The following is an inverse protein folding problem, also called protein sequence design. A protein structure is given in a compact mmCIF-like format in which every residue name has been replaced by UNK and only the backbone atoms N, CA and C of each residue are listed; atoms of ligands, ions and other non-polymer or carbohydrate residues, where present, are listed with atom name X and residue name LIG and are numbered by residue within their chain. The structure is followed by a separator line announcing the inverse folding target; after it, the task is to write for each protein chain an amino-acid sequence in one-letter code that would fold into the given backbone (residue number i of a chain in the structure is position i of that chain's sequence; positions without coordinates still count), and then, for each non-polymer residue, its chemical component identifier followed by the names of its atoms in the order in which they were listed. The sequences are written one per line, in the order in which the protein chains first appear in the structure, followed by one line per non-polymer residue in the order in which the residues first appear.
data_IF_111418747691
#
_entry.id   IF_111418747691
#
_cell.length_a   1.000
_cell.length_b   1.000
_cell.length_c   1.000
_cell.angle_alpha   90.00
_cell.angle_beta   90.00
_cell.angle_gamma   90.00
#
_symmetry.space_group_name_H-M   'P 1'
#
loop_
_entity.id
_entity.type
_entity.pdbx_description
1 polymer ?
#
# COMPACT_ATOMS: atom_id res chain seq x y z
N UNK A 1 -29.06 17.98 1.16
CA UNK A 1 -28.91 19.25 1.63
C UNK A 1 -29.10 19.08 3.25
N UNK A 2 -30.18 18.93 3.78
CA UNK A 2 -30.05 18.63 5.56
C UNK A 2 -29.75 17.72 5.96
N UNK A 3 -29.05 16.73 5.30
CA UNK A 3 -28.06 15.83 6.00
C UNK A 3 -26.90 16.15 5.84
N UNK A 4 -25.77 16.98 5.01
CA UNK A 4 -25.21 18.00 5.06
C UNK A 4 -24.77 18.94 5.83
N UNK A 5 -26.02 19.67 5.74
CA UNK A 5 -26.01 20.58 7.22
C UNK A 5 -25.65 20.20 8.80
N UNK A 6 -26.09 18.59 8.97
CA UNK A 6 -25.99 17.83 9.91
C UNK A 6 -24.81 17.83 9.94
N UNK A 7 -23.88 17.08 9.04
CA UNK A 7 -23.00 17.10 8.94
C UNK A 7 -21.64 17.91 9.23
N UNK A 8 -21.96 18.83 8.71
CA UNK A 8 -21.51 20.34 8.88
C UNK A 8 -21.12 21.03 10.28
N UNK A 9 -22.52 20.36 10.99
CA UNK A 9 -22.61 20.71 12.73
C UNK A 9 -21.44 19.93 13.77
N UNK A 10 -21.45 18.51 13.27
CA UNK A 10 -20.79 17.46 13.79
C UNK A 10 -18.98 17.83 13.87
N UNK A 11 -18.79 18.72 12.36
CA UNK A 11 -16.65 18.99 12.13
C UNK A 11 -16.73 20.00 12.60
N UNK A 12 -15.65 20.37 12.94
CA UNK A 12 -14.87 21.55 13.40
C UNK A 12 -14.65 22.40 11.91
N UNK A 13 -15.32 23.71 11.94
CA UNK A 13 -15.52 24.20 10.28
C UNK A 13 -13.93 25.47 10.32
N UNK A 14 -13.16 25.42 11.39
CA UNK A 14 -12.15 26.34 11.24
C UNK A 14 -10.80 26.15 10.39
N UNK A 15 -10.68 24.99 9.90
CA UNK A 15 -9.53 23.93 9.18
C UNK A 15 -10.03 22.92 8.46
N UNK A 16 -10.80 23.48 7.64
CA UNK A 16 -11.23 21.80 6.77
C UNK A 16 -11.31 21.50 5.05
N UNK A 17 -10.30 20.82 4.89
CA UNK A 17 -10.07 19.92 3.39
C UNK A 17 -11.57 19.10 2.82
N UNK A 18 -11.80 19.85 1.98
CA UNK A 18 -12.78 18.74 0.86
C UNK A 18 -11.98 18.12 -0.42
N UNK A 19 -12.23 16.88 -0.27
CA UNK A 19 -11.51 15.92 -1.43
C UNK A 19 -12.06 16.16 -2.79
N UNK A 20 -11.79 16.89 -3.55
CA UNK A 20 -12.00 16.84 -4.78
C UNK A 20 -12.63 18.29 -5.30
N UNK A 21 -13.07 18.58 -6.15
CA UNK A 21 -13.05 20.13 -6.86
C UNK A 21 -14.25 20.90 -6.54
N UNK A 22 -15.31 20.32 -5.91
CA UNK A 22 -16.54 21.04 -6.06
C UNK A 22 -17.08 21.11 -4.48
N UNK A 23 -16.60 21.96 -3.76
CA UNK A 23 -17.19 21.89 -2.43
C UNK A 23 -17.92 22.56 -2.16
N UNK A 24 -19.22 21.69 -1.26
CA UNK A 24 -20.78 22.38 -1.43
C UNK A 24 -20.81 23.55 -0.39
N UNK A 25 -19.50 23.75 0.70
CA UNK A 25 -19.18 24.62 1.52
C UNK A 25 -17.84 25.82 0.94
N UNK A 26 -17.71 26.53 1.84
CA UNK A 26 -16.25 27.29 1.70
C UNK A 26 -15.53 26.65 2.27
N UNK A 27 -15.19 25.92 1.86
CA UNK A 27 -14.06 25.02 2.52
C UNK A 27 -13.05 24.58 1.36
N UNK A 28 -11.80 24.36 1.90
CA UNK A 28 -10.81 23.84 1.27
C UNK A 28 -11.04 22.92 0.05
N UNK A 29 -10.60 23.32 -1.28
CA UNK A 29 -10.61 22.10 -2.38
C UNK A 29 -9.12 21.69 -2.08
N UNK A 30 -9.19 20.55 -2.51
CA UNK A 30 -7.64 19.65 -2.36
C UNK A 30 -8.14 18.23 -3.66
N UNK A 31 -7.45 18.50 -4.25
CA UNK A 31 -7.25 17.34 -5.38
C UNK A 31 -6.68 16.22 -4.89
N UNK A 32 -6.53 15.48 -4.39
CA UNK A 32 -5.88 14.22 -4.26
C UNK A 32 -5.40 13.64 -4.98
N UNK A 33 -6.77 13.04 -5.36
CA UNK A 33 -6.47 12.12 -7.17
C UNK A 33 -6.05 12.72 -7.97
N UNK A 34 -5.72 13.44 -8.20
CA UNK A 34 -4.89 14.33 -9.19
C UNK A 34 -3.77 14.62 -8.96
N UNK A 35 -3.03 14.34 -7.55
CA UNK A 35 -1.54 14.44 -7.18
C UNK A 35 -0.91 12.99 -7.55
N UNK A 36 0.16 12.76 -7.95
CA UNK A 36 1.31 11.97 -8.12
C UNK A 36 1.15 10.82 -6.98
N UNK A 37 0.79 9.88 -7.26
CA UNK A 37 0.55 8.62 -6.05
C UNK A 37 0.00 8.93 -4.94
N UNK A 38 -1.16 9.77 -5.03
CA UNK A 38 -2.52 10.18 -4.06
C UNK A 38 -1.75 11.06 -3.18
N UNK A 39 -0.14 11.27 -3.76
CA UNK A 39 0.38 12.01 -2.21
C UNK A 39 0.23 13.49 -2.15
N UNK A 40 -0.10 14.41 -1.44
CA UNK A 40 -0.25 15.66 -1.22
C UNK A 40 1.04 16.74 -0.69
N UNK A 41 1.12 17.74 -1.07
CA UNK A 41 2.47 18.56 -0.66
C UNK A 41 2.78 18.37 0.91
N UNK A 42 3.77 17.93 1.19
CA UNK A 42 4.12 17.68 2.72
C UNK A 42 3.61 19.23 3.77
N UNK A 43 3.82 20.19 3.52
CA UNK A 43 3.00 21.23 3.95
C UNK A 43 1.42 21.09 4.22
N UNK A 44 0.85 20.32 3.87
CA UNK A 44 -0.27 20.50 3.33
C UNK A 44 -0.91 19.08 5.15
N UNK A 45 0.36 18.46 5.28
CA UNK A 45 0.14 17.65 6.60
C UNK A 45 -0.15 18.01 7.94
N UNK A 46 -0.70 17.87 8.57
CA UNK A 46 -1.47 18.22 10.27
C UNK A 46 -2.32 19.59 9.88
N UNK A 47 -2.47 19.93 8.68
CA UNK A 47 -3.12 21.56 8.56
C UNK A 47 -4.31 21.45 8.94
N UNK A 48 -5.37 20.56 8.86
CA UNK A 48 -6.64 20.66 8.40
C UNK A 48 -7.11 19.84 10.53
N UNK A 49 -8.12 20.20 10.55
CA UNK A 49 -9.17 19.72 11.69
C UNK A 49 -10.64 19.28 10.96
N UNK A 50 -10.81 19.33 9.96
CA UNK A 50 -11.23 18.13 9.49
C UNK A 50 -11.26 18.02 7.80
N UNK A 51 -11.22 17.04 7.32
CA UNK A 51 -11.03 15.78 6.12
C UNK A 51 -12.53 15.82 5.44
N UNK A 52 -12.71 16.02 4.64
CA UNK A 52 -14.26 15.70 4.01
C UNK A 52 -14.09 14.77 2.60
N UNK A 53 -13.68 13.36 2.55
CA UNK A 53 -14.03 12.51 1.51
C UNK A 53 -15.53 11.94 1.13
N UNK A 54 -16.09 13.06 0.40
CA UNK A 54 -17.68 13.48 0.32
C UNK A 54 -18.40 13.29 -1.47
N UNK A 55 -17.54 13.78 -2.06
CA UNK A 55 -17.93 14.28 -2.96
C UNK A 55 -17.76 12.71 -4.25
N UNK A 56 -16.56 12.18 -4.23
CA UNK A 56 -16.67 10.86 -4.95
C UNK A 56 -16.48 9.70 -3.69
N UNK A 57 -17.63 8.89 -3.82
CA UNK A 57 -17.22 7.85 -2.70
C UNK A 57 -15.89 6.93 -2.69
N UNK A 58 -15.56 6.66 -1.49
CA UNK A 58 -13.80 5.81 -1.71
C UNK A 58 -14.02 4.76 -2.23
N UNK A 59 -15.16 4.37 -2.35
CA UNK A 59 -15.42 2.63 -3.07
C UNK A 59 -15.15 3.21 -4.05
N UNK A 60 -15.08 4.03 -5.01
CA UNK A 60 -15.26 4.37 -6.08
C UNK A 60 -13.68 3.66 -6.86
N UNK A 61 -12.97 4.03 -5.79
CA UNK A 61 -11.46 3.67 -6.03
C UNK A 61 -10.61 2.82 -5.48
N UNK A 62 -9.91 2.16 -6.59
CA UNK A 62 -9.21 0.81 -6.18
C UNK A 62 -8.24 0.77 -4.42
N UNK A 63 -7.48 2.11 -4.73
CA UNK A 63 -6.52 2.25 -3.80
C UNK A 63 -7.01 3.10 -2.85
N UNK A 64 -8.54 2.44 -2.53
CA UNK A 64 -9.35 3.07 -1.11
C UNK A 64 -8.23 3.51 0.08
N UNK A 65 -7.58 2.51 0.07
CA UNK A 65 -6.67 2.42 1.78
C UNK A 65 -5.45 3.82 1.60
N UNK A 66 -5.10 4.09 0.48
CA UNK A 66 -3.72 5.02 -0.26
C UNK A 66 -4.37 6.35 0.12
N UNK A 67 -5.75 6.34 -0.04
CA UNK A 67 -6.97 7.56 -0.46
C UNK A 67 -6.41 7.80 1.34
N UNK A 68 -7.49 6.96 1.91
CA UNK A 68 -7.73 7.16 3.73
C UNK A 68 -6.16 7.06 4.47
N UNK A 69 -5.20 6.48 3.83
CA UNK A 69 -4.21 7.30 4.62
C UNK A 69 -3.37 8.51 4.61
N UNK A 70 -3.60 8.59 3.13
CA UNK A 70 -3.57 10.03 3.14
C UNK A 70 -4.28 11.53 3.70
N UNK A 71 -5.37 10.97 3.86
CA UNK A 71 -6.74 11.80 4.63
C UNK A 71 -6.35 11.65 5.88
N UNK A 72 -6.07 10.83 6.47
CA UNK A 72 -5.58 10.71 8.09
C UNK A 72 -4.70 11.70 8.71
N UNK A 73 -3.51 12.00 7.51
CA UNK A 73 -2.10 12.81 7.61
C UNK A 73 -2.38 13.72 7.30
N UNK A 74 -3.72 14.60 6.32
CA UNK A 74 -3.63 15.81 6.58
C UNK A 74 -4.68 16.74 7.77
N UNK A 75 -5.11 15.18 8.90
CA UNK A 75 -5.51 15.79 9.84
C UNK A 75 -4.29 16.33 10.79
N UNK A 76 -4.45 17.12 11.64
CA UNK A 76 -4.20 17.54 12.85
C UNK A 76 -3.90 16.52 13.55
N UNK A 77 -3.39 16.73 15.39
CA UNK A 77 -3.08 15.83 15.98
C UNK A 77 -4.58 15.14 16.47
N UNK A 78 -6.02 15.99 16.19
CA UNK A 78 -7.14 15.63 16.62
C UNK A 78 -7.62 16.24 15.45
N UNK A 79 -8.46 15.70 14.92
CA UNK A 79 -9.55 16.10 13.96
C UNK A 79 -10.76 14.64 13.86
N UNK A 80 -11.38 15.34 12.30
CA UNK A 80 -12.79 14.79 12.09
C UNK A 80 -12.69 13.84 10.84
N UNK A 81 -12.83 13.18 10.27
CA UNK A 81 -12.96 12.21 9.27
C UNK A 81 -14.51 12.56 8.50
N UNK A 82 -14.98 12.93 7.60
CA UNK A 82 -16.34 12.25 6.58
C UNK A 82 -15.81 11.59 5.50
N UNK A 83 -16.47 10.92 5.29
CA UNK A 83 -16.57 9.71 4.46
C UNK A 83 -17.65 9.03 3.71
N UNK A 84 -17.79 9.29 2.74
CA UNK A 84 -18.95 8.21 1.75
C UNK A 84 -18.66 7.54 0.96
N UNK A 85 -19.20 6.18 1.12
CA UNK A 85 -18.75 4.84 0.20
C UNK A 85 -20.22 4.23 -0.23
N UNK A 86 -20.09 3.30 -0.64
CA UNK A 86 -21.26 2.38 -1.59
C UNK A 86 -20.30 1.37 -1.21
N UNK A 87 -21.22 0.25 -0.44
CA UNK A 87 -20.60 -1.09 0.11
C UNK A 87 -20.24 -2.05 -1.08
N UNK A 88 -19.00 -2.83 -1.15
CA UNK A 88 -18.92 -3.70 -2.68
C UNK A 88 -17.71 -4.87 -1.87
N UNK A 89 -17.55 -5.56 -2.62
CA UNK A 89 -16.42 -6.48 -2.41
C UNK A 89 -15.15 -5.82 -2.07
N UNK A 90 -14.62 -5.05 -2.41
CA UNK A 90 -13.46 -4.24 -1.92
C UNK A 90 -13.60 -3.29 -0.72
N UNK A 91 -14.30 -2.59 -0.83
CA UNK A 91 -14.74 -1.95 0.35
C UNK A 91 -16.21 -2.06 1.02
N UNK A 92 -16.22 -2.31 2.10
CA UNK A 92 -17.07 -2.62 2.84
C UNK A 92 -17.26 -2.18 4.45
N UNK A 93 -18.28 -2.16 5.38
CA UNK A 93 -18.09 -1.45 6.96
C UNK A 93 -17.37 -2.23 7.90
N UNK A 94 -17.15 -3.92 7.98
CA UNK A 94 -16.01 -4.17 8.45
C UNK A 94 -14.81 -3.62 7.92
N UNK A 95 -14.27 -3.84 6.57
CA UNK A 95 -13.10 -3.17 6.30
C UNK A 95 -12.61 -1.77 6.57
N UNK A 96 -13.80 -1.22 6.43
CA UNK A 96 -13.55 0.47 7.28
C UNK A 96 -13.28 0.29 8.50
N UNK A 97 -13.96 -0.18 9.21
CA UNK A 97 -13.73 -0.13 10.94
C UNK A 97 -12.72 -1.21 10.89
N UNK A 98 -12.18 -1.94 10.42
CA UNK A 98 -10.72 -2.85 10.71
C UNK A 98 -9.41 -1.58 10.07
N UNK A 99 -9.84 -0.83 9.21
CA UNK A 99 -8.96 -0.32 8.68
C UNK A 99 -8.44 1.17 9.65
N UNK A 100 -9.61 1.29 10.17
CA UNK A 100 -9.08 2.89 11.34
C UNK A 100 -8.63 2.10 12.60
N UNK A 101 -9.30 0.94 13.45
CA UNK A 101 -8.79 0.58 14.29
C UNK A 101 -7.68 -0.68 14.43
N UNK A 102 -6.86 -0.73 13.12
CA UNK A 102 -5.69 -1.16 13.26
C UNK A 102 -4.59 -0.01 12.70
N UNK A 103 -4.99 0.82 12.22
CA UNK A 103 -4.19 1.80 11.68
C UNK A 103 -3.10 2.28 12.69
N UNK A 104 -1.84 2.31 12.72
CA UNK A 104 -0.69 2.83 13.79
C UNK A 104 -0.47 3.67 13.86
N UNK A 105 -1.36 5.12 12.86
CA UNK A 105 -1.15 6.65 13.04
C UNK A 105 -2.21 6.92 13.94
N UNK A 106 -2.83 5.82 14.20
CA UNK A 106 -4.23 6.33 15.22
C UNK A 106 -4.06 6.13 16.49
N UNK A 107 -4.33 6.82 17.47
CA UNK A 107 -4.15 6.51 18.85
C UNK A 107 -5.90 5.94 19.33
N UNK A 108 -6.36 6.66 18.81
CA UNK A 108 -8.36 6.75 19.05
C UNK A 108 -8.89 7.30 17.93
N UNK A 109 -9.78 6.49 17.65
CA UNK A 109 -11.10 6.52 16.78
C UNK A 109 -12.42 6.28 17.49
N UNK A 110 -13.56 7.21 17.39
CA UNK A 110 -14.96 7.40 17.75
C UNK A 110 -15.39 7.75 16.47
N UNK A 111 -16.42 6.73 16.44
CA UNK A 111 -17.78 7.27 15.37
C UNK A 111 -18.51 8.17 16.28
N UNK A 112 -18.70 9.20 15.46
CA UNK A 112 -19.89 9.79 16.11
C UNK A 112 -21.41 10.19 15.35
N UNK A 113 -21.19 9.39 14.29
CA UNK A 113 -22.36 9.11 13.40
C UNK A 113 -22.03 8.32 12.06
N UNK A 114 -23.03 7.72 11.66
CA UNK A 114 -23.23 6.62 11.11
C UNK A 114 -25.06 6.40 10.36
N UNK A 115 -24.73 6.55 8.88
CA UNK A 115 -25.87 6.32 8.10
C UNK A 115 -25.73 5.55 7.22
N UNK A 116 -26.35 4.82 6.74
CA UNK A 116 -26.97 3.48 5.49
C UNK A 116 -28.36 3.91 4.91
N UNK A 117 -27.96 4.15 3.97
CA UNK A 117 -29.35 3.97 2.73
C UNK A 117 -29.04 3.18 1.77
N UNK A 118 -30.37 2.14 1.73
CA UNK A 118 -30.68 1.21 1.03
C UNK A 118 -30.78 1.85 -0.48
N UNK A 119 -29.58 1.09 -1.15
CA UNK A 119 -29.61 1.40 -2.48
C UNK A 119 -31.39 0.40 -3.10
N UNK A 120 -32.46 1.21 -4.05
CA UNK A 120 -33.22 0.39 -4.65
C UNK A 120 -32.96 -0.69 -5.37
N UNK A 121 -32.13 -1.06 -5.81
CA UNK A 121 -31.23 -1.97 -6.61
C UNK A 121 -31.03 -3.23 -6.34
N UNK A 122 -32.16 -4.13 -6.53
CA UNK A 122 -31.92 -5.62 -6.19
C UNK A 122 -31.25 -6.42 -6.82
N UNK A 123 -29.87 -6.30 -6.22
CA UNK A 123 -29.16 -7.21 -7.47
C UNK A 123 -29.06 -8.77 -6.61
N UNK A 124 -29.42 -9.71 -7.85
CA UNK A 124 -29.94 -11.33 -7.08
C UNK A 124 -29.02 -11.86 -6.09
N UNK A 125 -27.71 -11.26 -5.87
CA UNK A 125 -26.70 -12.10 -5.95
C UNK A 125 -25.25 -11.12 -5.14
N UNK A 126 -25.33 -9.92 -4.65
CA UNK A 126 -24.58 -9.05 -3.94
C UNK A 126 -25.67 -8.12 -2.54
N UNK A 127 -25.30 -8.64 -1.74
CA UNK A 127 -25.85 -8.17 -0.01
C UNK A 127 -25.61 -7.02 -0.41
N UNK A 128 -24.41 -6.52 -0.72
CA UNK A 128 -24.11 -4.93 -0.19
C UNK A 128 -24.98 -3.61 -1.49
N UNK A 129 -25.88 -3.53 -0.59
CA UNK A 129 -26.54 -2.42 -1.51
C UNK A 129 -26.83 -1.12 -0.12
N UNK A 130 -26.24 -0.22 0.10
CA UNK A 130 -25.90 -0.24 0.86
C UNK A 130 -25.02 1.31 0.75
N UNK A 131 -25.50 2.80 0.59
CA UNK A 131 -24.52 4.32 0.49
C UNK A 131 -24.40 4.35 2.24
N UNK A 132 -22.93 4.43 2.54
CA UNK A 132 -22.95 4.98 3.87
C UNK A 132 -22.20 5.88 3.75
N UNK A 133 -22.74 7.06 4.98
CA UNK A 133 -21.78 8.16 5.68
C UNK A 133 -21.50 7.80 6.79
N UNK A 134 -20.33 8.00 7.35
CA UNK A 134 -19.62 7.88 8.32
C UNK A 134 -18.92 9.44 9.04
N UNK A 135 -19.06 9.32 9.90
CA UNK A 135 -18.03 10.84 10.39
C UNK A 135 -17.24 10.20 11.67
N UNK A 136 -16.09 10.34 11.54
CA UNK A 136 -14.99 9.67 12.70
C UNK A 136 -14.16 10.41 12.89
N UNK A 137 -14.37 10.73 14.48
CA UNK A 137 -13.23 11.60 15.32
C UNK A 137 -12.02 10.85 15.63
N UNK A 138 -10.91 11.20 15.27
CA UNK A 138 -9.51 10.74 14.96
C UNK A 138 -8.64 11.35 15.87
N UNK A 139 -8.14 10.84 16.99
CA UNK A 139 -6.47 10.59 16.97
C UNK A 139 -5.42 10.71 16.72
N UNK A 140 -4.71 11.34 16.34
CA UNK A 140 -3.13 10.54 15.54
C UNK A 140 -2.19 10.59 16.64
N UNK A 141 -1.41 9.20 16.29
CA UNK A 141 -0.28 8.67 17.72
C UNK A 141 0.93 9.25 17.44
N UNK A 142 1.28 10.05 18.39
CA UNK A 142 2.63 10.70 18.05
C UNK A 142 3.12 11.23 16.59
N UNK A 143 2.29 12.24 16.78
CA UNK A 143 2.64 13.28 15.31
C UNK A 143 3.89 13.53 15.21
N UNK A 144 4.59 14.22 16.45
CA UNK A 144 6.21 14.65 16.40
C UNK A 144 7.03 14.01 15.54
N UNK A 145 6.59 12.46 15.63
CA UNK A 145 7.69 11.45 15.35
C UNK A 145 7.69 11.37 13.54
N UNK A 146 6.73 12.37 12.98
CA UNK A 146 6.43 12.39 11.66
C UNK A 146 7.10 13.48 11.01
N UNK A 147 7.49 14.22 12.08
CA UNK A 147 8.70 15.90 11.66
C UNK A 147 9.65 15.39 11.86
N UNK A 148 9.94 14.34 12.67
CA UNK A 148 11.60 14.11 12.67
C UNK A 148 12.00 13.85 11.05
N UNK A 149 13.30 14.71 11.25
CA UNK A 149 14.59 14.76 9.91
C UNK A 149 15.79 13.76 10.05
N UNK A 150 16.23 13.23 11.13
CA UNK A 150 17.10 12.85 11.71
C UNK A 150 17.19 11.13 11.28
N UNK A 151 17.89 10.71 10.50
CA UNK A 151 18.15 9.33 9.72
C UNK A 151 19.32 7.87 10.65
N UNK A 152 18.52 7.08 10.21
CA UNK A 152 19.21 6.04 10.44
C UNK A 152 19.53 5.23 9.37
N UNK A 153 20.63 4.80 9.02
CA UNK A 153 20.86 4.43 7.51
C UNK A 153 21.49 2.53 7.99
N UNK A 154 20.93 1.59 7.57
CA UNK A 154 20.81 0.43 7.86
C UNK A 154 22.12 -0.58 6.83
N UNK A 155 22.82 -1.19 6.79
CA UNK A 155 24.02 -2.24 5.36
C UNK A 155 23.85 -3.10 6.09
N UNK A 156 22.94 -4.57 5.49
CA UNK A 156 23.39 -5.56 5.47
C UNK A 156 24.48 -6.40 4.49
N UNK A 157 25.41 -6.65 4.99
CA UNK A 157 26.68 -7.33 4.01
C UNK A 157 27.27 -8.46 4.52
N UNK A 158 27.72 -9.06 3.29
CA UNK A 158 28.56 -10.60 4.10
C UNK A 158 29.95 -9.85 3.94
N UNK A 159 30.48 -8.77 3.59
CA UNK A 159 31.71 -8.56 3.88
C UNK A 159 32.80 -8.34 2.57
N UNK A 160 32.02 -9.08 1.01
CA UNK A 160 32.36 -9.02 0.12
C UNK A 160 32.22 -8.16 -1.07
N UNK A 161 31.82 -7.00 -0.95
CA UNK A 161 31.16 -6.04 -1.59
C UNK A 161 31.46 -4.53 -0.60
N UNK A 162 32.86 -4.44 -0.44
CA UNK A 162 33.53 -3.47 0.80
C UNK A 162 33.39 -1.98 -0.40
N UNK A 163 33.64 -1.80 -1.57
CA UNK A 163 33.52 -0.74 -2.27
C UNK A 163 32.44 -0.18 -2.44
N UNK A 164 31.34 -1.32 -2.33
CA UNK A 164 29.85 -0.88 -2.86
C UNK A 164 28.99 -0.17 -1.44
N UNK A 165 29.84 -0.95 -0.11
CA UNK A 165 29.30 -0.22 0.86
C UNK A 165 30.06 1.05 1.35
N UNK A 166 31.37 1.38 0.86
CA UNK A 166 31.57 2.42 0.62
C UNK A 166 31.38 3.08 -0.09
N UNK A 167 30.67 2.90 -1.13
CA UNK A 167 29.65 4.07 -2.06
C UNK A 167 28.91 4.55 -1.25
N UNK A 168 28.37 3.21 -0.94
CA UNK A 168 27.09 3.89 -0.31
C UNK A 168 27.16 5.26 1.06
N UNK A 169 28.02 4.56 1.94
CA UNK A 169 28.19 5.65 2.88
C UNK A 169 29.24 6.90 2.45
N UNK A 170 29.64 7.04 1.74
CA UNK A 170 30.07 8.16 0.84
C UNK A 170 28.70 8.90 0.30
N UNK A 171 27.59 8.39 -0.89
CA UNK A 171 26.65 8.55 -0.98
C UNK A 171 25.85 9.56 0.16
N UNK A 172 25.53 9.14 1.41
CA UNK A 172 24.94 9.53 2.80
C UNK A 172 25.98 11.09 2.84
N UNK A 173 27.11 10.71 3.29
CA UNK A 173 27.73 11.87 3.82
C UNK A 173 27.75 12.94 3.07
N UNK A 174 28.22 12.95 1.75
CA UNK A 174 27.85 14.06 0.63
C UNK A 174 26.85 14.82 0.45
N UNK A 175 25.81 14.01 0.68
CA UNK A 175 24.54 14.48 0.17
C UNK A 175 23.27 14.98 1.68
N UNK A 176 24.24 14.51 2.91
CA UNK A 176 23.21 14.55 4.46
C UNK A 176 23.80 16.23 4.34
N UNK A 177 22.62 16.81 5.23
CA UNK A 177 23.06 18.25 5.75
C UNK A 177 22.99 18.04 7.34
N UNK A 178 22.19 16.84 7.86
CA UNK A 178 22.81 16.45 9.25
C UNK A 178 23.68 14.86 9.76
N UNK A 179 24.16 15.24 10.57
CA UNK A 179 25.12 13.73 10.79
C UNK A 179 24.11 12.78 10.96
N UNK A 180 23.88 11.63 10.59
CA UNK A 180 22.74 10.58 10.26
C UNK A 180 23.59 9.17 10.88
N UNK A 181 23.39 8.64 11.89
CA UNK A 181 23.67 7.41 12.37
C UNK A 181 23.69 6.05 10.87
N UNK A 182 24.65 5.77 11.33
CA UNK A 182 25.10 4.30 9.80
C UNK A 182 25.21 3.17 10.55
N UNK A 183 24.19 2.16 10.53
CA UNK A 183 24.71 1.04 11.27
C UNK A 183 24.60 -0.19 10.29
N UNK A 184 25.71 -1.36 10.63
CA UNK A 184 26.19 -2.23 9.59
C UNK A 184 26.10 -3.42 10.13
N UNK A 185 25.26 -4.61 9.53
CA UNK A 185 25.24 -6.04 10.22
C UNK A 185 25.83 -6.70 9.00
N UNK A 186 27.38 -7.07 9.36
CA UNK A 186 28.25 -8.20 8.96
C UNK A 186 29.78 -7.76 9.22
N UNK A 187 30.72 -8.11 9.02
CA UNK A 187 32.10 -8.31 9.07
C UNK A 187 32.62 -6.87 9.30
N UNK A 188 33.39 -6.44 10.35
CA UNK A 188 34.77 -5.35 10.57
C UNK A 188 35.25 -4.99 9.25
N UNK A 189 35.31 -3.84 8.80
CA UNK A 189 35.99 -3.48 7.85
C UNK A 189 36.80 -1.55 7.91
N UNK A 190 37.90 -2.01 8.60
CA UNK A 190 38.71 -0.65 8.47
C UNK A 190 38.31 1.00 7.42
N UNK A 191 37.94 0.49 6.05
CA UNK A 191 37.30 0.94 5.56
C UNK A 191 36.16 1.55 5.83
N UNK A 192 35.26 1.54 6.58
CA UNK A 192 34.44 2.54 6.77
C UNK A 192 34.28 3.12 8.02
N UNK A 193 35.76 3.39 8.17
CA UNK A 193 35.81 3.76 9.68
C UNK A 193 35.51 5.40 9.31
N UNK A 194 36.13 6.28 8.14
CA UNK A 194 35.67 7.49 7.75
C UNK A 194 34.08 7.76 8.00
N UNK A 195 33.58 7.14 7.75
CA UNK A 195 32.17 7.25 7.68
C UNK A 195 31.66 7.10 9.25
N UNK A 196 32.09 7.39 10.04
CA UNK A 196 31.53 6.94 11.23
C UNK A 196 30.11 5.95 11.95
N UNK A 197 31.16 4.91 11.16
CA UNK A 197 30.09 3.34 11.24
C UNK A 197 29.38 2.97 12.58
N UNK A 198 28.95 2.51 12.97
CA UNK A 198 28.23 1.41 13.88
C UNK A 198 28.35 0.00 13.42
N UNK A 199 29.04 -1.07 14.37
CA UNK A 199 28.26 -2.56 13.76
C UNK A 199 27.57 -3.24 15.02
N UNK A 200 26.45 -4.08 13.97
CA UNK A 200 26.33 -4.61 15.11
C UNK A 200 27.13 -6.00 15.55
N UNK A 201 27.68 -6.12 16.60
CA UNK A 201 28.50 -6.98 17.48
C UNK A 201 28.33 -8.43 17.57
N UNK A 202 26.97 -8.88 16.39
CA UNK A 202 26.31 -9.95 16.74
C UNK A 202 26.28 -10.91 16.34
N UNK A 203 27.01 -12.19 16.70
CA UNK A 203 27.04 -13.55 15.87
C UNK A 203 25.75 -14.19 14.81
N UNK A 204 25.64 -14.39 13.64
CA UNK A 204 24.49 -14.82 13.08
C UNK A 204 24.90 -16.14 12.50
N UNK A 205 23.79 -17.55 12.64
CA UNK A 205 24.35 -18.75 12.14
C UNK A 205 24.06 -18.45 10.33
N UNK A 206 25.07 -18.96 10.05
CA UNK A 206 25.28 -19.21 8.71
C UNK A 206 24.51 -20.04 7.50
N UNK A 207 24.21 -20.98 8.57
CA UNK A 207 23.33 -22.10 7.54
C UNK A 207 22.20 -21.58 7.39
N UNK A 208 21.35 -20.37 8.09
CA UNK A 208 19.98 -20.35 7.35
C UNK A 208 19.95 -19.07 6.94
N UNK A 209 21.23 -17.94 6.72
CA UNK A 209 21.33 -16.84 6.11
C UNK A 209 19.96 -15.73 6.70
N UNK A 210 19.97 -15.65 7.91
CA UNK A 210 19.09 -15.21 9.25
C UNK A 210 18.60 -13.88 8.59
N UNK A 211 18.12 -13.64 7.26
CA UNK A 211 17.81 -12.07 7.09
C UNK A 211 16.97 -10.89 8.06
N UNK A 212 15.86 -11.79 8.33
CA UNK A 212 14.92 -11.32 8.94
C UNK A 212 14.86 -11.16 10.21
N UNK A 213 15.90 -12.03 10.92
CA UNK A 213 16.93 -11.77 12.65
C UNK A 213 17.55 -10.32 12.28
N UNK A 214 18.45 -10.39 11.26
CA UNK A 214 19.26 -9.28 10.62
C UNK A 214 18.68 -7.94 10.97
N UNK A 215 17.64 -8.06 9.97
CA UNK A 215 16.89 -6.53 9.84
C UNK A 215 15.94 -6.53 11.15
N UNK A 216 15.61 -7.38 11.92
CA UNK A 216 14.96 -6.89 13.23
C UNK A 216 15.76 -6.40 14.14
N UNK A 217 17.34 -7.06 14.22
CA UNK A 217 18.34 -6.54 15.45
C UNK A 217 19.18 -5.15 15.01
N UNK A 218 19.10 -4.98 13.14
CA UNK A 218 18.85 -3.44 13.12
C UNK A 218 17.95 -2.77 13.41
N UNK A 219 16.84 -2.67 13.51
CA UNK A 219 15.61 -2.01 13.74
C UNK A 219 15.98 -1.98 15.94
N UNK A 220 16.08 -2.83 16.21
CA UNK A 220 16.43 -2.24 17.56
C UNK A 220 17.21 -1.53 17.91
N UNK A 221 18.51 -1.82 17.44
CA UNK A 221 19.62 -0.95 17.59
C UNK A 221 19.41 0.75 17.03
N UNK A 222 18.47 1.03 16.11
CA UNK A 222 18.20 1.83 15.13
C UNK A 222 17.89 3.10 16.21
N UNK A 223 19.08 4.11 16.10
CA UNK A 223 18.19 5.37 17.04
C UNK A 223 17.31 6.33 16.53
N UNK A 224 16.73 6.55 15.25
CA UNK A 224 16.48 7.52 14.48
C UNK A 224 14.94 6.58 13.91
N UNK A 225 14.06 7.99 13.94
CA UNK A 225 13.01 7.38 13.54
C UNK A 225 12.66 7.12 11.91
N UNK A 226 13.40 7.28 11.28
CA UNK A 226 13.06 7.64 9.94
C UNK A 226 14.67 6.29 9.38
N UNK A 227 14.19 4.88 9.31
CA UNK A 227 15.36 4.02 9.35
C UNK A 227 14.96 3.48 7.90
N UNK A 228 16.33 3.44 7.10
CA UNK A 228 16.57 2.80 5.79
C UNK A 228 17.48 1.73 6.41
N UNK A 229 16.92 0.04 5.38
CA UNK A 229 17.48 -1.26 5.79
C UNK A 229 17.49 -1.44 4.27
N UNK A 230 19.05 -1.28 3.84
CA UNK A 230 19.53 -1.57 2.26
C UNK A 230 20.44 -3.16 2.49
N UNK A 231 20.29 -3.79 1.43
CA UNK A 231 21.87 -4.54 1.16
C UNK A 231 23.06 -3.78 0.74
N UNK A 232 24.18 -4.30 0.76
CA UNK A 232 25.05 -3.74 0.62
C UNK A 232 25.52 -4.04 -1.11
N UNK A 233 24.62 -3.65 -2.16
CA UNK A 233 24.72 -3.09 -3.34
C UNK A 233 23.83 -2.12 -3.86
N UNK A 234 23.16 -0.84 -2.85
CA UNK A 234 23.11 0.60 -3.06
C UNK A 234 23.67 1.47 -3.24
N UNK A 235 23.28 2.50 -4.01
CA UNK A 235 24.31 3.84 -4.19
C UNK A 235 22.89 4.89 -3.85
N UNK A 236 23.24 6.02 -3.06
CA UNK A 236 21.87 6.57 -2.73
C UNK A 236 22.16 7.67 -4.20
N UNK A 237 21.18 8.15 -4.67
CA UNK A 237 21.75 9.00 -5.47
C UNK A 237 21.45 10.46 -4.85
N UNK A 238 21.97 11.82 -5.77
CA UNK A 238 21.76 13.33 -5.31
C UNK A 238 20.30 13.56 -4.91
N UNK A 239 19.22 13.08 -5.32
CA UNK A 239 17.77 13.32 -5.45
C UNK A 239 17.48 12.70 -4.30
N UNK A 240 18.48 11.77 -3.21
CA UNK A 240 18.06 11.14 -2.02
C UNK A 240 16.95 11.97 -1.14
N UNK A 241 17.89 13.16 -0.52
CA UNK A 241 17.34 14.10 1.21
C UNK A 241 16.61 15.20 0.23
N UNK A 242 16.96 15.42 -0.97
CA UNK A 242 16.24 16.57 -1.65
C UNK A 242 14.21 15.95 -1.78
N UNK A 243 14.27 14.95 -2.39
CA UNK A 243 13.42 14.18 -2.23
C UNK A 243 12.67 13.17 -1.29
N UNK A 244 13.03 13.57 -0.23
CA UNK A 244 12.19 13.57 0.98
C UNK A 244 11.89 14.88 1.86
N UNK A 245 12.41 15.74 1.19
CA UNK A 245 11.82 17.19 1.57
C UNK A 245 10.72 17.75 0.46
N UNK A 246 10.29 16.94 -0.87
CA UNK A 246 9.27 17.08 -1.43
C UNK A 246 8.47 15.63 -1.50
N UNK A 247 8.64 14.79 -0.83
CA UNK A 247 8.06 13.86 -0.47
C UNK A 247 7.29 14.08 1.53
N UNK A 248 7.74 14.66 2.31
CA UNK A 248 7.38 14.71 3.70
C UNK A 248 7.84 13.36 4.43
N UNK A 249 8.32 13.94 5.61
CA UNK A 249 8.57 12.82 6.53
C UNK A 249 7.28 12.19 7.32
N UNK A 250 6.21 12.37 7.16
CA UNK A 250 4.85 11.85 7.22
C UNK A 250 4.33 10.51 6.77
N UNK A 251 5.39 9.17 6.82
CA UNK A 251 5.34 8.21 6.52
C UNK A 251 5.49 7.21 7.24
N UNK A 252 5.03 5.80 7.08
CA UNK A 252 5.16 4.85 7.61
C UNK A 252 6.11 3.52 7.16
N UNK A 253 6.04 3.02 5.57
CA UNK A 253 6.27 2.22 5.58
C UNK A 253 6.45 2.49 3.70
N UNK A 254 7.96 2.51 3.00
CA UNK A 254 7.97 2.94 1.78
C UNK A 254 9.31 2.75 1.19
N UNK A 255 9.28 2.44 -0.20
CA UNK A 255 10.80 2.57 -1.03
C UNK A 255 10.71 3.71 -1.61
N UNK A 256 11.71 3.80 -2.08
CA UNK A 256 11.89 5.00 -3.63
C UNK A 256 12.38 4.15 -4.84
N UNK A 257 12.28 5.32 -5.88
CA UNK A 257 12.94 4.91 -7.23
C UNK A 257 13.76 3.87 -7.24
N UNK A 258 14.16 3.10 -7.20
CA UNK A 258 15.49 2.17 -7.86
C UNK A 258 15.76 1.76 -9.31
N UNK A 259 17.15 1.85 -9.47
CA UNK A 259 18.16 1.02 -11.25
C UNK A 259 18.80 0.80 -11.15
N UNK A 260 18.96 0.00 -12.20
CA UNK A 260 20.31 -0.67 -12.53
C UNK A 260 20.64 0.02 -13.13
N UNK A 261 22.33 0.13 -13.05
CA UNK A 261 23.79 0.62 -13.47
C UNK A 261 23.65 1.24 -15.25
N UNK A 262 22.63 0.27 -15.47
CA UNK A 262 22.63 0.41 -16.99
C UNK A 262 21.36 1.85 -17.34
N UNK A 263 21.17 2.17 -16.26
CA UNK A 263 19.57 3.57 -15.70
C UNK A 263 18.28 2.60 -16.38
N UNK A 264 18.22 1.82 -16.49
CA UNK A 264 17.14 0.80 -16.69
C UNK A 264 16.31 1.00 -14.77
N UNK A 265 14.86 0.69 -15.12
CA UNK A 265 14.19 1.05 -13.64
C UNK A 265 14.56 -0.53 -13.28
N UNK A 266 15.06 -0.62 -11.70
CA UNK A 266 14.82 -1.49 -10.80
C UNK A 266 13.63 -1.79 -9.99
N UNK A 267 12.66 -2.87 -10.86
CA UNK A 267 11.52 -3.12 -9.93
C UNK A 267 11.26 -2.48 -8.41
N UNK A 268 10.95 -1.62 -7.36
CA UNK A 268 10.54 -1.31 -6.41
C UNK A 268 9.55 -2.05 -5.81
N UNK A 269 8.63 -1.32 -6.37
CA UNK A 269 7.24 -1.35 -5.55
C UNK A 269 6.18 -2.24 -6.39
N UNK A 270 5.58 -3.67 -5.63
CA UNK A 270 5.85 -4.77 -6.17
C UNK A 270 4.17 -5.71 -6.24
N UNK A 271 3.66 -6.13 -6.82
CA UNK A 271 2.69 -6.57 -5.97
C UNK A 271 2.45 -7.89 -6.88
N UNK A 272 1.55 -9.09 -6.04
CA UNK A 272 0.92 -10.40 -6.02
C UNK A 272 0.42 -10.51 -6.57
N UNK A 273 -0.37 -11.52 -7.48
CA UNK A 273 -1.26 -11.94 -8.24
C UNK A 273 -2.51 -12.43 -7.04
N UNK A 274 -1.82 -13.13 -6.19
CA UNK A 274 -2.30 -14.05 -4.89
C UNK A 274 -1.79 -13.77 -3.87
N UNK A 275 -2.13 -12.80 -2.58
CA UNK A 275 -1.68 -12.41 -1.31
C UNK A 275 -1.20 -13.47 -0.43
N UNK A 276 0.52 -13.46 -0.39
CA UNK A 276 1.31 -14.92 0.35
C UNK A 276 0.90 -16.04 -0.36
N UNK A 277 0.69 -16.14 -1.67
CA UNK A 277 0.93 -17.29 -2.50
C UNK A 277 1.90 -16.87 -3.70
N UNK A 278 3.13 -17.75 -4.33
CA UNK A 278 3.90 -17.92 -4.97
C UNK A 278 2.95 -17.38 -6.65
N UNK A 279 3.22 -16.30 -6.79
CA UNK A 279 2.59 -15.75 -8.03
C UNK A 279 3.84 -14.96 -8.91
N UNK A 280 2.38 -14.85 -10.11
CA UNK A 280 3.24 -14.12 -11.13
C UNK A 280 3.41 -12.30 -10.38
N UNK A 281 4.61 -12.17 -10.59
CA UNK A 281 5.13 -10.67 -9.84
C UNK A 281 5.05 -9.06 -11.10
N UNK A 282 4.09 -8.18 -10.45
CA UNK A 282 3.06 -7.41 -10.99
C UNK A 282 4.17 -6.08 -10.26
N UNK A 283 4.95 -5.16 -11.79
CA UNK A 283 5.36 -3.97 -10.94
C UNK A 283 4.77 -2.89 -10.90
N UNK A 284 4.08 -2.05 -10.37
CA UNK A 284 4.02 -0.30 -10.95
C UNK A 284 4.24 0.78 -10.41
N UNK A 285 4.15 1.70 -10.76
CA UNK A 285 4.78 3.21 -10.01
C UNK A 285 3.76 4.03 -9.78
N UNK A 286 2.69 3.40 -10.08
CA UNK A 286 1.39 4.33 -9.65
C UNK A 286 0.29 3.43 -8.85
N UNK A 287 0.93 3.99 -7.52
CA UNK A 287 -0.08 4.00 -6.26
C UNK A 287 -1.62 3.31 -6.40
N UNK A 288 -2.11 4.07 -7.75
CA UNK A 288 -3.65 3.72 -7.89
C UNK A 288 -3.91 2.42 -8.42
N UNK A 289 -2.89 1.64 -8.69
CA UNK A 289 -3.02 0.25 -8.87
C UNK A 289 -3.13 -0.48 -7.85
N UNK A 290 -2.97 0.39 -6.23
CA UNK A 290 -2.98 -0.66 -5.35
C UNK A 290 -4.11 -2.12 -5.17
N UNK A 291 -3.36 -2.65 -4.10
CA UNK A 291 -4.05 -4.10 -3.98
C UNK A 291 -3.57 -4.32 -2.38
N UNK A 292 -4.13 -5.59 -1.80
CA UNK A 292 -3.66 -6.15 -0.57
C UNK A 292 -2.34 -7.21 -1.21
N UNK A 293 -2.21 -7.36 -2.33
CA UNK A 293 -1.24 -7.73 -2.49
C UNK A 293 0.35 -7.14 -3.01
N UNK A 294 0.11 -5.88 -2.88
CA UNK A 294 1.20 -5.30 -2.58
C UNK A 294 2.50 -5.29 -1.60
N UNK A 295 3.88 -5.14 -2.02
CA UNK A 295 4.64 -5.31 -1.40
C UNK A 295 5.96 -4.52 -1.95
N UNK A 296 6.90 -4.12 -0.83
CA UNK A 296 8.52 -3.89 -1.59
C UNK A 296 8.95 -4.07 -1.92
N UNK A 297 10.02 -4.41 -2.63
CA UNK A 297 11.49 -5.39 -3.03
C UNK A 297 12.13 -4.88 -1.62
N UNK A 298 12.61 -6.19 -1.03
CA UNK A 298 13.21 -6.34 0.10
C UNK A 298 14.76 -5.64 0.40
N UNK A 299 15.25 -5.58 -0.93
CA UNK A 299 16.83 -4.82 -1.02
C UNK A 299 16.84 -3.73 -0.55
N UNK A 300 15.93 -2.93 -0.25
CA UNK A 300 15.84 -1.36 -0.25
C UNK A 300 14.38 -1.45 0.36
N UNK A 301 14.39 -0.91 1.90
CA UNK A 301 13.17 -0.76 2.64
C UNK A 301 13.58 0.71 3.28
N UNK A 302 12.72 1.29 3.86
CA UNK A 302 12.04 2.47 4.21
C UNK A 302 11.08 2.31 5.39
N UNK A 303 11.19 2.78 6.83
CA UNK A 303 9.98 2.04 7.81
C UNK A 303 10.60 3.26 8.91
N UNK A 304 9.51 3.67 9.01
CA UNK A 304 8.93 4.31 10.82
C UNK A 304 9.98 3.40 11.82
N UNK A 305 11.09 3.29 12.09
CA UNK A 305 11.07 2.46 13.41
C UNK A 305 10.00 2.51 14.40
N UNK A 306 9.03 2.92 15.62
CA UNK A 306 8.25 3.05 15.92
C UNK A 306 7.36 1.44 14.90
N UNK A 307 7.02 2.12 14.22
CA UNK A 307 5.90 1.10 13.16
C UNK A 307 6.80 -0.10 12.73
N UNK A 308 7.92 0.01 12.16
CA UNK A 308 9.06 -1.14 12.38
C UNK A 308 9.08 -2.14 13.66
N UNK A 309 9.38 -1.37 14.60
CA UNK A 309 9.18 -2.08 16.18
C UNK A 309 8.02 -3.17 16.60
N UNK A 310 6.72 -2.60 16.28
CA UNK A 310 5.27 -3.07 16.42
C UNK A 310 5.61 -4.57 14.87
N UNK A 311 5.29 -4.13 14.27
CA UNK A 311 5.36 -4.99 13.07
C UNK A 311 7.07 -5.41 11.90
N UNK A 312 7.25 -6.39 13.73
CA UNK A 312 8.64 -6.76 12.80
C UNK A 312 9.05 -7.77 11.87
N UNK A 313 9.91 -8.00 10.85
CA UNK A 313 10.11 -9.33 10.71
C UNK A 313 9.59 -10.59 10.99
N UNK A 314 9.56 -11.84 10.27
CA UNK A 314 8.87 -12.75 10.65
C UNK A 314 10.22 -13.32 10.61
N UNK A 315 10.89 -13.65 12.10
CA UNK A 315 12.42 -14.67 12.07
C UNK A 315 12.53 -16.10 12.00
N UNK A 316 11.27 -16.70 11.53
CA UNK A 316 11.09 -17.50 10.82
C UNK A 316 11.23 -18.04 9.49
N UNK A 317 11.59 -16.76 8.46
CA UNK A 317 11.74 -16.07 7.09
C UNK A 317 12.99 -16.28 6.94
N UNK A 318 13.23 -17.00 6.64
CA UNK A 318 15.22 -16.67 5.57
C UNK A 318 14.89 -15.91 4.42
N UNK A 319 16.60 -15.88 4.27
CA UNK A 319 17.04 -14.98 2.98
C UNK A 319 16.17 -16.27 1.82
N UNK A 320 15.64 -15.39 0.32
CA UNK A 320 14.90 -15.72 -0.40
C UNK A 320 13.42 -16.62 -0.51
N UNK A 321 13.14 -16.16 0.66
CA UNK A 321 11.73 -17.40 1.30
C UNK A 321 10.36 -15.85 1.58
N UNK A 322 10.18 -14.59 0.50
CA UNK A 322 9.48 -14.07 0.79
C UNK A 322 9.47 -12.96 2.09
N UNK A 323 10.57 -12.83 2.80
CA UNK A 323 10.37 -11.90 4.23
C UNK A 323 9.91 -10.59 3.95
N UNK A 324 9.61 -9.65 2.76
CA UNK A 324 9.38 -8.48 2.41
C UNK A 324 8.00 -8.90 2.28
N UNK A 325 7.75 -10.13 1.16
CA UNK A 325 5.89 -10.20 1.41
C UNK A 325 5.21 -10.48 2.40
N UNK A 326 5.69 -11.16 2.99
CA UNK A 326 5.11 -11.58 4.87
C UNK A 326 5.18 -10.37 5.44
N UNK A 327 6.43 -9.54 5.47
CA UNK A 327 6.49 -8.03 6.32
C UNK A 327 4.96 -7.51 5.39
N UNK A 328 5.08 -6.95 4.36
CA UNK A 328 3.89 -6.09 3.52
C UNK A 328 2.60 -7.02 3.95
N UNK A 329 2.70 -8.10 3.98
CA UNK A 329 1.07 -8.65 4.01
C UNK A 329 0.78 -8.24 5.65
N UNK A 330 1.89 -8.58 6.32
CA UNK A 330 1.34 -8.03 7.99
C UNK A 330 1.28 -6.76 8.29
N UNK A 331 1.94 -5.53 7.61
CA UNK A 331 1.78 -4.29 7.59
C UNK A 331 -0.13 -4.12 6.99
N UNK A 332 -0.23 -4.18 6.51
CA UNK A 332 -1.69 -4.18 5.37
C UNK A 332 -2.53 -4.88 6.46
N UNK A 333 -2.59 -5.94 7.09
CA UNK A 333 -3.37 -6.55 7.78
C UNK A 333 -3.52 -5.51 9.42
N UNK A 334 -2.64 -4.44 9.59
CA UNK A 334 -2.10 -3.86 10.52
C UNK A 334 -2.37 -2.13 9.83
N UNK A 335 -3.14 -2.11 8.91
CA UNK A 335 -3.82 -0.51 8.07
C UNK A 335 -2.37 -0.19 8.27
N UNK A 336 -1.02 -0.29 8.17
CA UNK A 336 -0.07 0.19 7.57
C UNK A 336 0.37 0.19 6.02
N UNK A 337 0.06 0.93 5.35
CA UNK A 337 0.15 0.61 3.49
C UNK A 337 1.35 1.16 2.81
N UNK A 338 1.91 0.25 2.27
CA UNK A 338 3.20 -0.03 1.20
C UNK A 338 2.99 1.35 0.72
N UNK A 339 3.70 2.26 0.61
CA UNK A 339 4.01 3.70 -0.92
C UNK A 339 5.74 3.90 -1.30
N UNK A 340 5.31 4.57 -2.63
CA UNK A 340 6.85 4.58 -2.93
C UNK A 340 6.81 6.27 -2.95
N UNK A 341 8.02 6.78 -2.70
CA UNK A 341 8.84 7.76 -2.89
C UNK A 341 9.41 8.16 -3.72
N UNK A 342 8.78 8.77 -5.10
CA UNK A 342 8.78 8.70 -6.31
C UNK A 342 9.67 10.28 -6.97
N UNK A 343 10.02 11.18 -5.47
CA UNK A 343 11.40 12.37 -5.41
C UNK A 343 12.24 12.03 -5.63
N UNK A 344 13.10 10.63 -4.66
CA UNK A 344 14.20 10.24 -4.04
C UNK A 344 14.43 8.86 -4.78
N UNK A 345 15.54 8.82 -5.21
CA UNK A 345 16.09 7.42 -5.83
C UNK A 345 17.79 6.56 -5.38
N UNK A 346 17.52 5.59 -5.93
CA UNK A 346 18.95 4.81 -6.01
C UNK A 346 19.30 3.79 -6.83
N UNK A 347 20.67 3.69 -6.78
CA UNK A 347 21.15 2.65 -7.68
C UNK A 347 21.86 1.71 -7.53
N UNK A 348 21.32 0.06 -7.69
CA UNK A 348 21.98 -1.14 -7.51
C UNK A 348 23.14 -1.53 -8.16
N UNK A 349 23.88 -1.90 -7.45
CA UNK A 349 25.57 -1.84 -8.19
C UNK A 349 25.30 -3.32 -8.20
N UNK A 350 26.55 -3.96 -9.70
CA UNK A 350 26.64 -5.44 -9.53
C UNK A 350 25.49 -6.61 -10.54
N UNK A 351 24.31 -6.47 -10.58
CA UNK A 351 23.61 -6.75 -10.51
C UNK A 351 22.89 -6.31 -12.40
N UNK A 352 22.77 -7.46 -13.55
CA UNK A 352 22.21 -6.70 -14.20
C UNK A 352 20.31 -7.19 -14.46
N UNK A 353 20.33 -6.03 -15.61
CA UNK A 353 19.23 -6.18 -15.60
C UNK A 353 18.01 -7.29 -16.04
N UNK A 354 18.50 -8.64 -16.21
CA UNK A 354 17.78 -9.78 -16.51
C UNK A 354 17.47 -10.56 -14.66
N UNK A 355 18.06 -9.42 -14.04
CA UNK A 355 17.65 -10.32 -12.54
C UNK A 355 16.29 -9.99 -12.16
N UNK A 356 15.51 -8.83 -12.55
CA UNK A 356 14.41 -8.93 -12.18
C UNK A 356 12.91 -9.46 -13.37
N UNK A 357 13.82 -10.31 -14.59
CA UNK A 357 13.15 -10.61 -16.06
C UNK A 357 11.86 -11.14 -15.64
N UNK A 358 11.56 -11.78 -14.48
CA UNK A 358 10.59 -12.33 -14.32
C UNK A 358 9.36 -11.73 -13.80
N UNK A 359 9.63 -10.19 -13.54
CA UNK A 359 8.53 -9.41 -12.68
C UNK A 359 8.03 -8.64 -13.98
N UNK A 360 6.62 -8.62 -14.30
CA UNK A 360 5.90 -8.21 -15.61
C UNK A 360 5.77 -6.78 -15.09
N UNK A 361 5.57 -5.89 -16.07
CA UNK A 361 4.54 -4.29 -16.14
C UNK A 361 3.38 -4.60 -15.90
N UNK A 362 2.46 -3.48 -14.86
CA UNK A 362 1.23 -3.57 -14.82
C UNK A 362 0.64 -3.97 -15.98
N UNK A 363 0.89 -2.93 -16.71
CA UNK A 363 -0.10 -2.44 -18.38
C UNK A 363 0.29 -4.06 -18.93
N UNK A 364 0.91 -4.48 -18.97
CA UNK A 364 0.96 -5.59 -19.62
C UNK A 364 0.45 -6.86 -19.34
N UNK A 365 0.00 -6.77 -17.57
CA UNK A 365 -0.90 -7.41 -17.09
C UNK A 365 -1.56 -7.73 -17.40
N UNK A 366 -2.18 -6.63 -16.69
CA UNK A 366 -3.61 -5.98 -17.68
C UNK A 366 -3.85 -6.47 -18.92
N UNK A 367 -2.88 -5.88 -20.27
CA UNK A 367 -3.13 -6.53 -21.15
C UNK A 367 -3.81 -7.89 -21.31
N UNK A 368 -2.68 -9.04 -20.48
CA UNK A 368 -3.03 -10.25 -20.79
C UNK A 368 -4.29 -10.29 -20.22
N UNK A 369 -4.71 -9.97 -18.99
CA UNK A 369 -6.16 -10.50 -18.21
C UNK A 369 -7.34 -9.79 -19.49
N UNK A 370 -7.36 -8.57 -20.07
CA UNK A 370 -8.62 -8.24 -20.72
C UNK A 370 -9.11 -9.17 -21.81
N UNK A 371 -7.55 -9.61 -22.39
CA UNK A 371 -7.93 -10.62 -23.49
C UNK A 371 -8.39 -11.78 -23.42
N UNK A 372 -7.99 -12.53 -21.54
CA UNK A 372 -8.75 -13.41 -21.61
C UNK A 372 -10.35 -13.44 -20.76
N UNK A 373 -10.45 -12.30 -20.94
CA UNK A 373 -11.68 -11.64 -20.59
C UNK A 373 -13.18 -11.96 -21.91
N UNK A 374 -12.83 -12.51 -22.95
CA UNK A 374 -12.91 -12.88 -24.21
C UNK A 374 -13.71 -14.30 -23.02
N UNK A 375 -15.29 -14.01 -23.06
CA UNK A 375 -16.19 -15.42 -23.35
C UNK A 375 -16.21 -15.63 -21.98
N UNK A 376 -16.54 -15.27 -20.65
CA UNK A 376 -17.48 -16.05 -19.79
C UNK A 376 -18.90 -15.73 -20.58
N UNK A 377 -19.21 -16.70 -20.48
CA UNK A 377 -21.00 -16.63 -21.48
C UNK A 377 -21.75 -16.09 -20.66
N UNK A 378 -22.26 -15.19 -21.36
CA UNK A 378 -23.26 -14.08 -21.23
C UNK A 378 -24.36 -15.01 -20.56
N UNK A 379 -25.04 -14.10 -19.62
CA UNK A 379 -26.19 -14.96 -18.52
C UNK A 379 -27.30 -15.65 -19.63
N UNK A 380 -27.24 -14.96 -20.24
CA UNK A 380 -28.09 -15.78 -21.92
C UNK A 380 -27.78 -16.93 -22.34
N UNK A 381 -26.66 -17.32 -22.39
CA UNK A 381 -25.83 -18.55 -22.63
C UNK A 381 -25.51 -19.88 -21.56
N UNK A 382 -25.81 -19.06 -20.15
CA UNK A 382 -25.94 -19.91 -18.96
C UNK A 382 -27.39 -20.54 -18.87
N UNK A 383 -28.63 -19.30 -19.01
CA UNK A 383 -29.72 -19.55 -19.16
C UNK A 383 -30.26 -20.37 -19.94
N UNK A 384 -29.58 -20.09 -21.30
CA UNK A 384 -30.10 -21.42 -22.22
C UNK A 384 -29.09 -22.63 -22.04
N UNK A 385 -28.31 -22.50 -21.72
CA UNK A 385 -27.26 -23.93 -21.15
C UNK A 385 -27.97 -24.95 -20.33
N UNK A 386 -29.50 -24.22 -19.34
CA UNK A 386 -29.89 -24.99 -18.02
C UNK A 386 -31.37 -25.12 -18.85
N UNK A 387 -31.99 -24.36 -19.53
CA UNK A 387 -33.02 -24.48 -20.15
C UNK A 387 -33.07 -26.20 -21.28
N UNK A 388 -31.68 -25.90 -22.27
CA UNK A 388 -31.11 -27.11 -22.49
C UNK A 388 -31.30 -28.78 -21.89
N UNK A 389 -30.29 -28.26 -20.47
CA UNK A 389 -30.21 -29.62 -19.55
C UNK A 389 -31.62 -30.06 -18.82
N UNK A 390 -32.57 -28.71 -19.12
CA UNK A 390 -33.91 -29.07 -18.33
C UNK A 390 -34.71 -30.03 -19.26
N UNK A 391 -34.64 -29.36 -20.04
CA UNK A 391 -35.70 -29.87 -21.49
C UNK A 391 -35.30 -31.24 -22.18
N UNK A 392 -33.42 -31.67 -21.69
CA UNK A 392 -32.94 -32.78 -22.04
C UNK A 392 -33.37 -33.73 -21.19
N UNK A 393 -33.71 -33.35 -19.79
CA UNK A 393 -34.26 -34.37 -18.25
C UNK A 393 -35.85 -34.49 -18.79
N UNK A 394 -36.22 -33.47 -19.32
CA UNK A 394 -37.75 -33.31 -19.34
C UNK A 394 -38.25 -34.38 -20.65
N UNK A 395 -37.38 -34.60 -21.76
CA UNK A 395 -37.21 -35.63 -22.84
C UNK A 395 -37.12 -37.14 -22.17
N UNK A 396 -36.43 -37.16 -20.89
CA UNK A 396 -35.80 -38.80 -20.77
C UNK A 396 -36.78 -39.44 -19.77
N UNK A 397 -37.63 -38.59 -19.03
CA UNK A 397 -38.45 -39.28 -18.35
C UNK A 397 -40.06 -39.03 -18.23
N UNK A 398 -40.57 -38.04 -19.90
CA UNK A 398 -41.99 -37.94 -19.79
C UNK A 398 -42.49 -39.15 -21.07
N UNK A 399 -43.55 -39.69 -20.78
CA UNK A 399 -44.61 -40.52 -21.31
C UNK A 399 -44.40 -39.99 -22.78
N UNK A 400 -44.39 -41.12 -23.98
CA UNK A 400 -44.48 -40.86 -25.58
C UNK A 400 -45.59 -40.37 -25.81
N UNK A 401 -46.99 -40.14 -24.98
CA UNK A 401 -48.46 -39.62 -24.83
C UNK A 401 -48.08 -37.93 -24.82
N UNK A 402 -47.21 -37.51 -23.76
CA UNK A 402 -47.33 -36.04 -23.36
C UNK A 402 -46.19 -35.39 -24.57
N UNK A 403 -44.98 -35.99 -25.06
CA UNK A 403 -44.51 -35.44 -26.56
C UNK A 403 -45.04 -35.36 -27.60
N UNK A 404 -45.78 -36.16 -28.03
CA UNK A 404 -46.73 -35.57 -28.76
C UNK A 404 -48.07 -34.60 -28.65
N UNK A 405 -48.40 -34.10 -27.53
CA UNK A 405 -49.13 -33.50 -26.77
C UNK A 405 -47.93 -32.20 -27.63
N UNK A 406 -46.71 -32.02 -26.56
CA UNK A 406 -46.19 -30.82 -26.24
C UNK A 406 -45.93 -30.59 -28.54
N UNK A 407 -45.86 -31.70 -29.16
CA UNK A 407 -45.19 -31.59 -30.24
C UNK A 407 -46.55 -30.37 -31.29
N UNK A 408 -47.88 -30.95 -31.43
CA UNK A 408 -49.07 -30.16 -32.03
C UNK A 408 -48.94 -28.97 -31.10
N UNK A 409 -48.89 -28.60 -29.91
CA UNK A 409 -48.74 -27.53 -29.43
C UNK A 409 -47.92 -26.21 -29.70
N UNK A 410 -46.56 -26.55 -29.82
CA UNK A 410 -45.26 -25.99 -30.63
C UNK A 410 -45.30 -25.79 -32.36
N UNK A 411 -46.28 -26.34 -32.93
CA UNK A 411 -46.33 -26.51 -34.42
C UNK A 411 -44.65 -26.53 -35.40
N UNK A 412 -44.45 -27.95 -34.64
CA UNK A 412 -43.20 -28.78 -34.71
C UNK A 412 -43.18 -30.36 -35.38
#
# INVERSE_FOLDING_TARGET
MKDLKLLKSLTDENRVAWVGDNPVFNFYALNILSSSNLRVAPSMHGQFSSVWLYEHRISDFQAWKVLLDESIRLLDKEGTLVIRMEENPNVNMMNLKKFFFRNALIEKAEIVYENAIKLGHHRPLIKYEHEVTLVIKIKRANPEIYHDKKWTFTVLTQGTKVDNVVGFCESIRSNELNHSEILICGPENTAYEPYDVKYLGKEYDTAYANISEKKNDLIAAASNQNLMIVHDRYILKDDFFTGFEDYGYDYDFITIRQHYESGALFPSYLMLENRLWWSKIIYSYDENTFNDGVFLNGGLLIIKKATAEKCRFNSLIYWDQGEDVELASYMIDNSVIPRLNYFSSAMTLGINDSYTSTFVPFEEYQADNTCQVHIAPTYSTFKQRLVNKAIGLLKRVMPASMKAAIKRGLGL
#
